data_IF_040050658403
#
_entry.id   IF_040050658403
#
_cell.length_a   1.000
_cell.length_b   1.000
_cell.length_c   1.000
_cell.angle_alpha   90.00
_cell.angle_beta   90.00
_cell.angle_gamma   90.00
#
_symmetry.space_group_name_H-M   'P 1'
#
loop_
_entity.id
_entity.type
_entity.pdbx_description
1 polymer ?
#
# COMPACT_ATOMS: atom_id res chain seq x y z
N UNK A 1 -25.92 -55.98 -72.84
CA UNK A 1 -26.46 -57.29 -71.83
C UNK A 1 -25.17 -57.16 -70.86
N UNK A 2 -25.64 -56.61 -69.68
CA UNK A 2 -24.64 -56.83 -68.12
C UNK A 2 -23.24 -56.44 -67.76
N UNK A 3 -22.85 -56.09 -66.71
CA UNK A 3 -23.06 -55.23 -66.09
C UNK A 3 -22.00 -54.95 -65.27
N UNK A 4 -22.03 -54.22 -64.14
CA UNK A 4 -20.76 -53.75 -63.04
C UNK A 4 -19.58 -53.06 -62.87
N UNK A 5 -20.60 -51.77 -63.01
CA UNK A 5 -19.41 -50.74 -62.26
C UNK A 5 -19.71 -50.48 -60.88
N UNK A 6 -18.36 -50.18 -60.49
CA UNK A 6 -18.21 -50.61 -58.57
C UNK A 6 -18.38 -48.99 -58.39
N UNK A 7 -19.16 -49.33 -57.28
CA UNK A 7 -18.82 -47.87 -56.26
C UNK A 7 -18.01 -48.10 -55.22
N UNK A 8 -17.08 -47.12 -54.82
CA UNK A 8 -16.37 -46.87 -53.82
C UNK A 8 -16.23 -44.85 -53.61
N UNK A 9 -17.34 -44.46 -52.77
CA UNK A 9 -16.86 -44.41 -51.38
C UNK A 9 -15.26 -43.92 -51.25
N UNK A 10 -15.13 -42.53 -51.52
CA UNK A 10 -14.58 -41.79 -50.16
C UNK A 10 -14.34 -39.86 -49.86
N UNK A 11 -15.47 -39.92 -49.65
CA UNK A 11 -15.33 -38.08 -49.40
C UNK A 11 -14.59 -37.82 -48.03
N UNK A 12 -13.39 -37.47 -48.25
CA UNK A 12 -13.07 -36.94 -46.97
C UNK A 12 -13.63 -35.83 -46.86
N UNK A 13 -14.30 -35.29 -45.64
CA UNK A 13 -14.40 -34.01 -44.80
C UNK A 13 -13.06 -32.74 -44.33
N UNK A 14 -13.13 -32.09 -45.11
CA UNK A 14 -12.18 -31.02 -45.17
C UNK A 14 -12.24 -30.80 -43.52
N UNK A 15 -10.96 -31.25 -43.23
CA UNK A 15 -10.27 -30.82 -41.71
C UNK A 15 -10.34 -29.46 -41.80
N UNK A 16 -11.37 -28.73 -41.77
CA UNK A 16 -11.07 -27.18 -41.05
C UNK A 16 -10.39 -27.19 -39.88
N UNK A 17 -9.20 -27.22 -39.47
CA UNK A 17 -8.18 -26.84 -38.69
C UNK A 17 -8.38 -25.46 -38.18
N UNK A 18 -9.07 -24.64 -37.31
CA UNK A 18 -9.24 -23.47 -37.41
C UNK A 18 -8.09 -22.84 -37.73
N UNK A 19 -8.37 -21.54 -38.05
CA UNK A 19 -7.29 -20.86 -38.18
C UNK A 19 -7.40 -19.68 -36.99
N UNK A 20 -6.05 -20.10 -35.74
CA UNK A 20 -6.15 -19.32 -34.80
C UNK A 20 -5.95 -17.61 -35.42
N UNK A 21 -7.29 -16.78 -34.41
CA UNK A 21 -7.56 -15.93 -35.03
C UNK A 21 -6.30 -14.96 -34.76
N UNK A 22 -5.66 -14.51 -35.83
CA UNK A 22 -4.17 -13.65 -36.21
C UNK A 22 -4.46 -12.84 -35.10
N UNK A 23 -6.19 -12.22 -34.52
CA UNK A 23 -5.94 -10.70 -33.84
C UNK A 23 -5.32 -11.12 -32.02
N UNK A 24 -5.28 -12.45 -32.16
CA UNK A 24 -4.80 -12.92 -30.24
C UNK A 24 -3.36 -12.82 -30.66
N UNK A 25 -2.49 -13.20 -31.43
CA UNK A 25 -1.53 -13.30 -31.62
C UNK A 25 -1.14 -11.18 -31.16
N UNK A 26 -1.81 -10.33 -31.95
CA UNK A 26 -1.35 -9.48 -31.71
C UNK A 26 -1.71 -8.96 -30.31
N UNK A 27 -2.78 -9.40 -30.29
CA UNK A 27 -3.32 -8.82 -28.57
C UNK A 27 -2.39 -9.49 -26.94
N UNK A 28 -1.47 -10.37 -27.90
CA UNK A 28 -1.02 -10.96 -26.81
C UNK A 28 0.39 -10.21 -26.90
N UNK A 29 1.04 -9.57 -28.08
CA UNK A 29 2.14 -9.47 -28.15
C UNK A 29 1.85 -7.41 -27.75
N UNK A 30 1.05 -7.02 -27.67
CA UNK A 30 0.41 -5.68 -27.55
C UNK A 30 0.18 -5.76 -25.79
N UNK A 31 0.01 -6.51 -25.04
CA UNK A 31 0.38 -7.29 -23.44
C UNK A 31 1.34 -7.01 -23.12
N UNK A 32 2.44 -7.88 -24.27
CA UNK A 32 3.40 -8.52 -23.42
C UNK A 32 4.44 -6.71 -23.71
N UNK A 33 4.18 -6.11 -24.61
CA UNK A 33 4.56 -4.64 -24.65
C UNK A 33 4.56 -4.12 -23.66
N UNK A 34 3.54 -4.06 -22.98
CA UNK A 34 2.84 -2.98 -21.97
C UNK A 34 3.24 -3.72 -20.37
N UNK A 35 3.86 -4.70 -20.65
CA UNK A 35 4.34 -5.56 -19.31
C UNK A 35 5.48 -5.25 -19.28
N UNK A 36 6.05 -5.44 -20.28
CA UNK A 36 7.89 -5.29 -20.42
C UNK A 36 8.06 -3.24 -20.21
N UNK A 37 7.27 -2.76 -20.83
CA UNK A 37 7.46 -1.26 -20.50
C UNK A 37 6.93 -0.67 -19.23
N UNK A 38 6.25 -1.34 -18.32
CA UNK A 38 5.93 -1.10 -16.94
C UNK A 38 6.95 -1.48 -16.23
N UNK A 39 7.47 -2.55 -16.70
CA UNK A 39 8.93 -2.84 -15.98
C UNK A 39 10.29 -2.12 -16.17
N UNK A 40 10.42 -1.56 -17.71
CA UNK A 40 11.26 -0.34 -17.61
C UNK A 40 10.79 0.43 -17.19
N UNK A 41 9.97 0.98 -17.26
CA UNK A 41 9.51 2.46 -16.49
C UNK A 41 9.94 1.84 -14.85
N UNK A 42 9.55 1.01 -14.13
CA UNK A 42 9.83 0.50 -12.84
C UNK A 42 11.75 0.69 -12.48
N UNK A 43 11.95 0.50 -13.69
CA UNK A 43 14.03 0.02 -13.45
C UNK A 43 14.28 1.20 -13.07
N UNK A 44 13.82 2.36 -13.78
CA UNK A 44 14.62 3.92 -13.56
C UNK A 44 14.69 4.25 -12.06
N UNK A 45 15.49 4.18 -11.38
CA UNK A 45 15.68 5.04 -10.80
C UNK A 45 15.33 6.58 -10.77
N UNK A 46 14.61 7.01 -9.81
CA UNK A 46 14.36 8.51 -10.11
C UNK A 46 15.47 9.52 -10.98
N UNK A 47 14.57 9.86 -12.06
CA UNK A 47 15.55 10.25 -13.06
C UNK A 47 15.86 12.21 -13.22
N UNK A 48 15.18 12.75 -12.00
CA UNK A 48 14.78 13.67 -11.81
C UNK A 48 15.96 14.22 -11.26
N UNK A 49 16.57 15.91 -11.08
CA UNK A 49 17.92 16.32 -10.96
C UNK A 49 17.75 16.56 -9.45
N UNK A 50 18.54 15.60 -9.08
CA UNK A 50 19.13 16.21 -7.33
C UNK A 50 19.60 17.78 -7.07
N UNK A 51 18.99 18.28 -6.55
CA UNK A 51 19.23 19.89 -6.34
C UNK A 51 18.85 20.23 -5.14
N UNK A 52 20.13 20.44 -4.33
CA UNK A 52 20.52 20.63 -2.71
C UNK A 52 19.61 22.13 -2.30
N UNK A 53 19.35 23.11 -3.24
CA UNK A 53 18.61 24.20 -2.99
C UNK A 53 17.89 24.99 -4.48
N UNK A 54 16.80 24.53 -4.65
CA UNK A 54 16.16 24.79 -5.89
C UNK A 54 15.56 25.96 -5.63
N UNK A 55 15.70 26.88 -6.97
CA UNK A 55 15.00 28.24 -6.74
C UNK A 55 13.70 28.50 -6.62
N UNK A 56 13.16 29.60 -5.90
CA UNK A 56 11.82 29.57 -6.01
C UNK A 56 10.80 29.67 -7.45
N UNK A 57 9.57 29.02 -7.61
CA UNK A 57 9.07 28.99 -8.88
C UNK A 57 8.42 30.73 -9.07
N UNK A 58 8.83 31.02 -9.88
CA UNK A 58 7.72 32.23 -10.37
C UNK A 58 6.62 32.00 -10.84
N UNK A 59 5.90 33.05 -10.63
CA UNK A 59 4.65 32.58 -10.62
C UNK A 59 3.76 32.19 -11.67
N UNK A 60 4.93 32.34 -13.39
CA UNK A 60 4.34 31.92 -14.41
C UNK A 60 4.58 30.45 -14.51
N UNK A 61 5.69 29.98 -14.07
CA UNK A 61 5.76 28.36 -13.73
C UNK A 61 5.13 27.88 -12.90
N UNK A 62 4.74 28.63 -11.70
CA UNK A 62 3.41 28.19 -10.96
C UNK A 62 1.84 27.94 -11.70
N UNK A 63 1.86 28.61 -12.53
CA UNK A 63 0.17 28.30 -13.52
C UNK A 63 0.98 27.63 -14.26
N UNK A 64 1.96 27.57 -14.98
CA UNK A 64 2.19 26.73 -16.23
C UNK A 64 2.14 25.04 -15.35
N UNK A 65 2.42 25.09 -14.00
CA UNK A 65 2.29 23.60 -13.47
C UNK A 65 1.07 23.35 -13.05
N UNK A 66 0.28 24.73 -12.56
CA UNK A 66 -1.33 24.09 -11.88
C UNK A 66 -2.10 24.26 -13.47
N UNK A 67 -1.92 24.40 -14.92
CA UNK A 67 -2.49 23.99 -15.60
C UNK A 67 -2.47 22.29 -15.88
N UNK A 68 -1.04 22.21 -15.75
CA UNK A 68 -0.89 20.26 -16.22
C UNK A 68 -1.37 19.33 -14.88
N UNK A 69 -1.28 20.13 -13.79
CA UNK A 69 -1.85 19.72 -12.89
C UNK A 69 -3.29 19.26 -13.04
N UNK A 70 -4.19 20.19 -13.83
CA UNK A 70 -5.65 20.49 -13.89
C UNK A 70 -5.86 19.39 -14.58
N UNK A 71 -4.94 18.86 -16.22
CA UNK A 71 -5.11 17.94 -17.26
C UNK A 71 -5.21 16.98 -16.77
N UNK A 72 -3.71 16.72 -15.69
CA UNK A 72 -4.31 15.32 -15.02
C UNK A 72 -5.19 14.70 -14.63
N UNK A 73 -6.03 15.40 -13.72
CA UNK A 73 -6.80 15.10 -12.86
C UNK A 73 -8.20 15.02 -13.15
N UNK A 74 -8.28 16.11 -14.18
CA UNK A 74 -9.68 16.39 -15.30
C UNK A 74 -9.87 15.33 -16.71
N UNK A 75 -8.61 14.91 -16.92
CA UNK A 75 -8.87 14.43 -18.04
C UNK A 75 -7.75 13.27 -18.20
N UNK A 76 -6.83 12.82 -18.11
CA UNK A 76 -5.61 11.86 -18.24
C UNK A 76 -6.30 10.72 -17.29
N UNK A 77 -5.62 11.08 -16.29
CA UNK A 77 -5.84 10.41 -14.55
C UNK A 77 -7.74 9.58 -15.08
N UNK A 78 -8.60 10.47 -15.58
CA UNK A 78 -10.13 10.04 -15.65
C UNK A 78 -9.93 8.91 -16.53
N UNK A 79 -9.32 9.56 -18.26
CA UNK A 79 -9.04 8.34 -19.18
C UNK A 79 -8.80 7.12 -18.95
N UNK A 80 -7.33 6.61 -18.48
CA UNK A 80 -6.81 6.07 -17.88
C UNK A 80 -7.73 4.65 -17.10
N UNK A 81 -8.12 5.46 -16.40
CA UNK A 81 -9.46 4.54 -15.43
C UNK A 81 -11.00 4.24 -16.44
N UNK A 82 -10.78 4.58 -17.31
CA UNK A 82 -12.03 4.00 -18.38
C UNK A 82 -11.20 3.25 -19.15
N UNK A 83 -10.29 3.61 -19.79
CA UNK A 83 -9.62 2.52 -20.46
C UNK A 83 -9.47 0.96 -19.76
N UNK A 84 -8.86 1.23 -18.61
CA UNK A 84 -8.50 -0.03 -17.79
C UNK A 84 -10.42 -0.57 -17.74
N UNK A 85 -11.54 0.02 -17.67
CA UNK A 85 -12.98 -0.20 -17.06
C UNK A 85 -12.97 -1.01 -18.40
N UNK A 86 -12.92 -0.59 -19.39
CA UNK A 86 -13.25 -0.66 -20.81
C UNK A 86 -12.85 -1.97 -21.36
N UNK A 87 -11.60 -1.95 -20.70
CA UNK A 87 -10.64 -3.32 -21.02
C UNK A 87 -11.10 -4.95 -20.48
N UNK A 88 -11.53 -4.28 -18.89
CA UNK A 88 -12.27 -5.71 -18.56
C UNK A 88 -14.00 -5.70 -19.20
N UNK A 89 -14.26 -4.84 -19.88
CA UNK A 89 -15.77 -4.80 -20.31
C UNK A 89 -15.26 -5.72 -21.76
N UNK A 90 -14.36 -5.35 -22.22
CA UNK A 90 -13.93 -6.15 -23.77
C UNK A 90 -13.75 -7.73 -23.58
N UNK A 91 -13.06 -7.67 -22.49
CA UNK A 91 -12.54 -9.08 -22.11
C UNK A 91 -13.97 -9.86 -22.09
N UNK A 92 -14.58 -8.93 -20.84
CA UNK A 92 -16.21 -9.84 -20.48
C UNK A 92 -17.20 -9.24 -20.79
N UNK A 93 -18.32 -10.01 -21.96
CA UNK A 93 -19.26 -8.88 -21.86
C UNK A 93 -19.88 -8.62 -20.76
N UNK A 94 -19.85 -7.46 -20.41
CA UNK A 94 -20.75 -7.18 -18.93
C UNK A 94 -21.09 -8.14 -17.67
N UNK A 95 -19.84 -8.33 -16.76
CA UNK A 95 -20.18 -8.15 -15.47
C UNK A 95 -20.65 -9.59 -14.86
N UNK A 96 -21.59 -9.58 -15.33
CA UNK A 96 -22.77 -11.10 -15.47
C UNK A 96 -22.75 -12.13 -16.19
N UNK A 97 -22.18 -13.12 -15.93
CA UNK A 97 -22.02 -13.98 -16.82
C UNK A 97 -23.46 -14.74 -16.88
N UNK A 98 -23.77 -14.46 -18.09
CA UNK A 98 -25.38 -14.80 -18.74
C UNK A 98 -25.74 -16.25 -18.41
N UNK A 99 -26.58 -16.76 -18.07
CA UNK A 99 -27.01 -17.73 -17.20
C UNK A 99 -26.88 -18.83 -19.02
N UNK A 100 -27.24 -17.89 -20.30
CA UNK A 100 -27.54 -18.44 -21.27
C UNK A 100 -26.17 -18.83 -22.06
N UNK A 101 -24.96 -18.04 -22.10
CA UNK A 101 -23.61 -18.20 -22.43
C UNK A 101 -22.75 -18.32 -21.19
N UNK A 102 -22.34 -19.56 -20.93
CA UNK A 102 -21.35 -19.37 -19.64
C UNK A 102 -19.99 -19.15 -20.10
N UNK A 103 -19.34 -18.84 -21.39
CA UNK A 103 -18.28 -18.36 -21.93
C UNK A 103 -18.24 -17.22 -22.85
N UNK A 104 -18.78 -16.14 -22.99
CA UNK A 104 -19.08 -15.11 -23.70
C UNK A 104 -17.67 -14.85 -24.87
N UNK A 105 -17.65 -15.11 -26.09
CA UNK A 105 -16.13 -14.57 -26.39
C UNK A 105 -15.60 -13.06 -26.61
N UNK A 106 -14.74 -12.66 -25.93
CA UNK A 106 -14.06 -11.62 -26.04
C UNK A 106 -13.99 -10.73 -27.21
N UNK A 107 -14.16 -9.40 -27.15
CA UNK A 107 -14.13 -8.60 -27.88
C UNK A 107 -12.89 -8.05 -28.59
N UNK A 108 -11.81 -8.81 -29.48
CA UNK A 108 -10.27 -8.65 -30.16
C UNK A 108 -10.31 -7.31 -30.56
N UNK A 109 -11.20 -7.17 -31.71
CA UNK A 109 -10.88 -5.57 -32.04
C UNK A 109 -11.04 -4.37 -31.02
N UNK A 110 -11.98 -4.70 -30.42
CA UNK A 110 -12.44 -3.03 -28.71
C UNK A 110 -10.93 -3.25 -28.17
N UNK A 111 -10.47 -4.92 -27.80
CA UNK A 111 -9.05 -5.03 -26.64
C UNK A 111 -8.18 -4.01 -27.79
N UNK A 112 -8.00 -4.30 -28.87
CA UNK A 112 -6.78 -3.95 -29.76
C UNK A 112 -6.83 -2.76 -29.84
N UNK A 113 -8.16 -2.15 -30.16
CA UNK A 113 -8.32 -0.65 -30.07
C UNK A 113 -7.91 -0.07 -28.42
N UNK A 114 -7.96 -0.44 -27.75
CA UNK A 114 -7.99 0.36 -26.08
C UNK A 114 -6.36 -0.32 -26.05
N UNK A 115 -5.74 -1.16 -26.77
CA UNK A 115 -4.50 -1.30 -26.26
C UNK A 115 -3.07 -0.09 -27.32
N UNK A 116 -3.82 0.21 -28.21
CA UNK A 116 -3.49 0.73 -29.37
C UNK A 116 -2.83 2.30 -28.73
N UNK A 117 -3.45 2.71 -27.59
CA UNK A 117 -3.20 3.80 -27.19
C UNK A 117 -3.00 3.96 -25.99
N UNK A 118 -2.71 2.83 -25.38
CA UNK A 118 -1.90 2.61 -23.59
C UNK A 118 -1.21 2.93 -22.97
N UNK A 119 -0.27 2.63 -24.00
CA UNK A 119 1.10 2.67 -23.99
C UNK A 119 1.68 4.38 -24.07
N UNK A 120 1.48 4.61 -24.97
CA UNK A 120 1.24 6.41 -25.04
C UNK A 120 0.97 6.77 -24.01
N UNK A 121 -0.47 6.87 -23.85
CA UNK A 121 -1.29 7.44 -22.48
C UNK A 121 -0.35 7.45 -21.17
N UNK A 122 0.19 6.21 -20.81
CA UNK A 122 0.74 6.09 -19.56
C UNK A 122 1.97 6.79 -19.66
N UNK A 123 3.33 6.62 -21.14
CA UNK A 123 4.28 8.24 -20.94
C UNK A 123 3.76 9.20 -20.91
N UNK A 124 2.85 9.95 -21.12
CA UNK A 124 2.30 11.36 -21.29
C UNK A 124 1.90 11.40 -19.62
N UNK A 125 0.89 10.62 -19.06
CA UNK A 125 0.85 10.85 -17.67
C UNK A 125 2.18 10.57 -16.54
N UNK A 126 3.55 9.99 -16.71
CA UNK A 126 4.61 10.15 -16.27
C UNK A 126 5.17 11.13 -16.64
N UNK A 127 5.42 11.79 -18.09
CA UNK A 127 6.07 13.04 -18.35
C UNK A 127 5.19 14.16 -17.30
N UNK A 128 4.14 14.38 -17.25
CA UNK A 128 3.00 15.10 -16.91
C UNK A 128 3.54 15.52 -15.40
N UNK A 129 3.47 13.97 -14.69
CA UNK A 129 3.70 14.22 -13.46
C UNK A 129 5.11 14.34 -12.92
N UNK A 130 6.28 14.04 -13.91
CA UNK A 130 7.56 14.29 -13.31
C UNK A 130 8.00 16.21 -13.83
N UNK A 131 7.28 16.43 -14.66
CA UNK A 131 7.12 18.20 -15.06
C UNK A 131 6.27 18.79 -13.55
N UNK A 132 5.32 18.11 -12.49
CA UNK A 132 4.86 19.02 -11.89
C UNK A 132 6.48 19.15 -10.77
N UNK A 133 7.27 18.19 -10.70
CA UNK A 133 8.41 18.29 -9.37
C UNK A 133 9.69 17.83 -10.26
N UNK A 134 9.98 18.64 -10.81
CA UNK A 134 11.62 18.10 -11.87
C UNK A 134 12.72 17.79 -11.25
N UNK A 135 12.63 18.39 -9.86
CA UNK A 135 13.85 17.88 -8.93
C UNK A 135 13.48 16.63 -7.77
N UNK A 136 14.75 16.41 -7.29
CA UNK A 136 14.75 15.72 -6.14
C UNK A 136 15.50 16.49 -4.83
N UNK A 137 15.48 16.10 -3.63
CA UNK A 137 16.21 16.54 -2.88
C UNK A 137 17.41 15.40 -2.83
N UNK A 138 18.28 16.14 -2.34
CA UNK A 138 19.70 15.19 -1.92
C UNK A 138 19.38 14.75 -0.37
N UNK A 139 18.92 13.85 0.13
CA UNK A 139 18.79 13.43 1.80
C UNK A 139 19.31 14.20 2.83
N UNK A 140 20.16 15.44 2.72
CA UNK A 140 20.12 16.20 4.03
C UNK A 140 19.53 17.10 4.46
N UNK A 141 18.69 17.77 3.71
CA UNK A 141 17.99 19.04 4.43
C UNK A 141 16.67 19.02 4.00
N UNK A 142 15.72 19.01 4.80
CA UNK A 142 14.40 18.65 4.77
C UNK A 142 13.70 20.03 5.90
N UNK A 143 14.50 21.40 5.31
CA UNK A 143 14.08 22.43 5.88
C UNK A 143 13.65 23.45 5.16
N UNK A 144 13.65 23.65 3.57
CA UNK A 144 12.58 24.45 3.12
C UNK A 144 11.28 24.53 3.09
N UNK A 145 10.98 25.85 3.69
CA UNK A 145 9.82 26.46 3.72
C UNK A 145 8.95 26.80 2.55
N UNK A 146 9.60 27.14 1.49
CA UNK A 146 9.58 27.46 0.15
C UNK A 146 8.36 28.15 -1.12
N UNK A 147 7.72 26.19 -0.47
CA UNK A 147 6.21 25.97 -0.91
C UNK A 147 5.45 26.15 -0.60
N UNK A 148 5.21 26.64 0.48
CA UNK A 148 3.85 27.17 1.63
C UNK A 148 2.50 27.74 1.01
N UNK A 149 3.21 28.56 -0.37
CA UNK A 149 2.16 29.36 -0.98
C UNK A 149 1.81 28.47 -2.22
N UNK A 150 2.41 27.62 -2.73
CA UNK A 150 2.33 26.76 -3.75
C UNK A 150 0.99 25.96 -3.94
N UNK A 151 0.33 25.97 -2.88
CA UNK A 151 -1.13 25.14 -2.89
C UNK A 151 -1.24 23.37 -3.20
N UNK A 152 -1.60 22.98 -4.30
CA UNK A 152 -1.57 21.90 -4.71
C UNK A 152 -0.48 20.85 -5.91
N UNK A 153 0.47 21.84 -6.12
CA UNK A 153 1.77 21.74 -6.28
C UNK A 153 3.19 22.10 -5.45
N UNK A 154 3.04 22.00 -4.14
CA UNK A 154 3.82 21.13 -2.80
C UNK A 154 4.67 20.33 -3.50
N UNK A 155 5.59 20.10 -2.74
CA UNK A 155 6.87 19.17 -3.43
C UNK A 155 6.14 17.93 -2.55
N UNK A 156 5.60 17.89 -1.28
CA UNK A 156 5.04 16.86 -0.07
C UNK A 156 4.23 15.97 -1.19
N UNK A 157 3.35 16.56 -1.95
CA UNK A 157 2.20 16.16 -2.82
C UNK A 157 2.62 15.88 -4.29
N UNK A 158 3.61 16.13 -4.81
CA UNK A 158 4.14 16.33 -6.16
C UNK A 158 5.03 14.81 -6.28
N UNK A 159 5.90 14.67 -5.58
CA UNK A 159 6.27 13.80 -5.35
C UNK A 159 5.61 12.17 -4.44
N UNK A 160 4.92 12.07 -3.25
CA UNK A 160 3.86 10.86 -3.47
C UNK A 160 3.03 10.70 -4.74
N UNK A 161 2.59 11.77 -5.47
CA UNK A 161 1.60 11.34 -7.07
C UNK A 161 3.23 10.74 -7.73
N UNK A 162 4.40 10.80 -8.18
CA UNK A 162 5.93 10.50 -8.66
C UNK A 162 5.36 9.11 -8.04
N UNK A 163 5.73 8.44 -6.75
CA UNK A 163 5.97 7.43 -5.95
C UNK A 163 4.64 6.97 -6.09
N UNK A 164 3.49 6.82 -5.67
CA UNK A 164 2.40 5.95 -6.13
C UNK A 164 2.23 5.41 -7.48
N UNK A 165 2.26 6.64 -8.78
CA UNK A 165 2.40 6.20 -10.02
C UNK A 165 3.22 5.35 -10.40
N UNK A 166 4.54 5.29 -9.81
CA UNK A 166 5.85 4.94 -10.43
C UNK A 166 5.44 3.29 -9.37
N UNK A 167 5.24 2.67 -7.90
CA UNK A 167 5.15 1.64 -7.45
C UNK A 167 3.43 0.67 -8.38
N UNK A 168 2.41 1.93 -8.34
CA UNK A 168 1.05 1.32 -8.97
C UNK A 168 1.54 0.28 -10.43
N UNK A 169 2.21 1.17 -11.54
CA UNK A 169 2.78 0.93 -12.38
C UNK A 169 3.56 -0.52 -12.23
N UNK A 170 4.60 -0.40 -11.48
CA UNK A 170 5.45 -2.03 -10.77
C UNK A 170 4.44 -3.01 -10.58
N UNK A 171 3.62 -2.84 -9.43
CA UNK A 171 3.02 -3.60 -9.08
C UNK A 171 1.59 -4.33 -9.67
N UNK A 172 0.81 -3.36 -9.91
CA UNK A 172 -0.50 -3.29 -9.98
C UNK A 172 -0.85 -3.60 -11.23
N UNK A 173 -0.50 -2.65 -12.36
CA UNK A 173 -0.41 -2.41 -13.66
C UNK A 173 0.14 -3.61 -14.53
N UNK A 174 1.38 -3.64 -14.04
CA UNK A 174 2.52 -4.90 -14.57
C UNK A 174 1.48 -6.54 -14.09
N UNK A 175 0.93 -6.64 -13.07
CA UNK A 175 0.51 -8.05 -13.12
C UNK A 175 -0.90 -7.94 -13.56
N UNK A 176 -2.14 -6.64 -13.75
CA UNK A 176 -3.07 -6.97 -14.45
C UNK A 176 -2.97 -7.14 -15.61
N UNK A 177 -1.77 -6.47 -16.31
CA UNK A 177 -1.52 -6.91 -17.51
C UNK A 177 -1.25 -8.58 -18.06
N UNK A 178 -0.29 -9.18 -17.42
CA UNK A 178 0.22 -10.22 -17.29
C UNK A 178 -0.72 -11.32 -17.08
N UNK A 179 -1.78 -11.11 -16.30
CA UNK A 179 -3.58 -11.67 -15.73
C UNK A 179 -3.98 -11.74 -17.20
N UNK A 180 -4.29 -10.85 -17.75
CA UNK A 180 -5.23 -10.47 -19.43
C UNK A 180 -4.41 -11.35 -20.36
N UNK A 181 -3.07 -11.60 -20.43
CA UNK A 181 -2.61 -12.50 -21.35
C UNK A 181 -3.30 -14.17 -21.04
N UNK A 182 -2.69 -14.29 -19.45
CA UNK A 182 -3.06 -15.62 -18.99
C UNK A 182 -4.93 -15.92 -19.51
N UNK A 183 -5.63 -14.73 -18.87
CA UNK A 183 -7.40 -14.84 -19.20
C UNK A 183 -7.53 -15.50 -20.75
N UNK A 184 -6.81 -14.56 -21.73
CA UNK A 184 -7.10 -15.20 -23.23
C UNK A 184 -6.54 -16.04 -23.63
N UNK A 185 -5.52 -16.84 -22.95
CA UNK A 185 -4.92 -17.86 -23.53
C UNK A 185 -5.57 -19.05 -23.18
N UNK A 186 -6.24 -19.10 -21.35
CA UNK A 186 -6.82 -20.22 -20.78
C UNK A 186 -8.26 -20.07 -21.40
N UNK A 187 -9.00 -18.87 -22.14
CA UNK A 187 -9.94 -18.67 -23.42
C UNK A 187 -9.89 -19.58 -24.40
N UNK A 188 -8.75 -19.36 -25.07
CA UNK A 188 -8.66 -20.28 -26.04
C UNK A 188 -8.05 -21.81 -26.23
N UNK A 189 -7.26 -22.55 -25.00
CA UNK A 189 -7.13 -23.59 -24.85
C UNK A 189 -7.71 -24.48 -24.23
N UNK A 190 -8.69 -23.80 -23.10
CA UNK A 190 -9.23 -24.60 -22.15
C UNK A 190 -11.09 -24.38 -22.17
N UNK A 191 -11.63 -24.31 -23.32
CA UNK A 191 -13.14 -23.99 -23.89
C UNK A 191 -13.92 -24.71 -23.40
N UNK A 192 -14.09 -25.08 -21.59
CA UNK A 192 -15.02 -26.25 -21.75
C UNK A 192 -15.07 -25.95 -19.76
N UNK A 193 -14.39 -25.55 -18.96
CA UNK A 193 -13.99 -25.22 -17.55
C UNK A 193 -14.95 -24.00 -17.33
N UNK A 194 -15.51 -23.85 -15.88
CA UNK A 194 -16.38 -22.86 -15.51
C UNK A 194 -15.26 -22.11 -14.47
N UNK A 195 -14.87 -20.89 -14.81
CA UNK A 195 -13.83 -20.30 -15.00
C UNK A 195 -14.13 -19.51 -13.65
N UNK A 196 -15.25 -19.33 -13.22
CA UNK A 196 -15.33 -17.64 -12.36
C UNK A 196 -14.85 -17.73 -11.32
N UNK A 197 -13.92 -18.14 -10.59
CA UNK A 197 -12.82 -17.99 -9.46
C UNK A 197 -12.10 -17.17 -9.64
N UNK A 198 -11.33 -17.38 -10.55
CA UNK A 198 -10.37 -16.65 -11.72
C UNK A 198 -10.51 -15.19 -12.12
N UNK A 199 -12.05 -15.03 -12.96
CA UNK A 199 -12.53 -14.26 -13.17
C UNK A 199 -13.20 -13.11 -12.51
N UNK A 200 -13.63 -13.51 -11.21
CA UNK A 200 -13.13 -13.16 -9.89
C UNK A 200 -12.43 -12.07 -9.41
N UNK A 201 -11.25 -12.99 -9.88
CA UNK A 201 -10.03 -12.66 -9.04
C UNK A 201 -9.53 -11.66 -10.20
N UNK A 202 -9.71 -11.22 -11.10
CA UNK A 202 -9.16 -10.79 -12.39
C UNK A 202 -10.11 -9.14 -12.62
N UNK A 203 -11.06 -9.49 -12.07
CA UNK A 203 -11.97 -8.16 -11.77
C UNK A 203 -11.95 -7.68 -10.59
N UNK A 204 -11.18 -8.12 -9.48
CA UNK A 204 -10.83 -7.28 -8.17
C UNK A 204 -9.27 -6.96 -8.30
N UNK A 205 -8.87 -7.71 -9.16
CA UNK A 205 -7.91 -6.99 -9.62
C UNK A 205 -7.77 -5.91 -10.57
N UNK A 206 -8.40 -5.85 -11.48
CA UNK A 206 -8.64 -4.70 -12.69
C UNK A 206 -9.56 -3.07 -11.41
N UNK A 207 -10.51 -3.77 -10.49
CA UNK A 207 -11.12 -2.70 -10.03
C UNK A 207 -10.05 -2.23 -8.95
N UNK A 208 -9.19 -3.08 -8.51
CA UNK A 208 -7.75 -2.50 -7.22
C UNK A 208 -7.03 -1.23 -8.25
N UNK A 209 -7.08 -1.86 -9.47
CA UNK A 209 -6.20 -0.97 -10.53
C UNK A 209 -6.68 0.18 -10.36
N UNK A 210 -8.51 0.91 -11.06
CA UNK A 210 -9.08 1.80 -10.35
C UNK A 210 -9.13 2.01 -9.45
N UNK A 211 -9.45 1.60 -8.14
CA UNK A 211 -9.20 2.47 -6.94
C UNK A 211 -8.15 3.43 -6.86
N UNK A 212 -6.34 2.60 -7.38
CA UNK A 212 -5.41 3.32 -7.33
C UNK A 212 -5.20 4.61 -8.35
N UNK A 213 -5.85 4.27 -9.42
CA UNK A 213 -6.42 5.83 -10.10
C UNK A 213 -6.91 6.72 -9.59
N UNK A 214 -7.99 6.07 -8.85
CA UNK A 214 -8.61 7.45 -7.85
C UNK A 214 -7.81 7.88 -6.53
N UNK A 215 -6.86 6.94 -6.24
CA UNK A 215 -5.76 7.31 -4.94
C UNK A 215 -5.06 9.01 -5.89
N UNK A 216 -5.22 8.48 -7.01
CA UNK A 216 -3.98 9.78 -7.76
C UNK A 216 -4.71 11.16 -7.87
N UNK A 217 -5.91 11.10 -8.20
CA UNK A 217 -6.77 11.87 -8.26
C UNK A 217 -6.21 12.70 -7.09
N UNK A 218 -7.10 11.73 -5.79
CA UNK A 218 -7.18 12.72 -5.00
C UNK A 218 -5.82 13.22 -4.14
N UNK A 219 -4.62 12.83 -4.84
CA UNK A 219 -3.72 13.08 -4.19
C UNK A 219 -3.78 14.15 -5.03
N UNK A 220 -3.71 14.44 -6.30
CA UNK A 220 -3.83 15.62 -6.52
C UNK A 220 -4.44 17.06 -6.28
N UNK A 221 -5.80 16.35 -6.22
CA UNK A 221 -7.32 17.87 -5.87
C UNK A 221 -7.07 17.94 -3.93
N UNK A 222 -7.28 16.68 -3.44
CA UNK A 222 -7.16 16.66 -2.34
C UNK A 222 -6.65 18.15 -1.01
N UNK A 223 -7.00 17.91 -0.11
CA UNK A 223 -6.28 18.86 1.03
C UNK A 223 -4.95 18.28 1.99
N UNK A 224 -4.06 18.94 1.82
CA UNK A 224 -3.04 18.34 2.54
C UNK A 224 -3.03 17.29 3.65
N UNK A 225 -4.16 17.65 4.48
CA UNK A 225 -4.80 16.73 5.44
C UNK A 225 -5.35 15.29 4.90
N UNK A 226 -6.00 15.38 3.51
CA UNK A 226 -6.55 13.97 2.82
C UNK A 226 -5.04 13.54 2.01
N UNK A 227 -4.10 13.78 1.69
CA UNK A 227 -3.22 13.12 1.71
C UNK A 227 -2.37 12.50 2.42
N UNK A 228 -1.94 12.98 3.69
CA UNK A 228 -1.57 12.52 4.88
C UNK A 228 -2.49 11.59 5.30
N UNK A 229 -4.11 11.61 5.15
CA UNK A 229 -5.42 10.39 5.62
C UNK A 229 -4.51 9.17 4.87
N UNK A 230 -4.20 9.29 3.60
CA UNK A 230 -4.01 8.46 2.91
C UNK A 230 -2.90 7.75 2.90
N UNK A 231 -1.82 8.65 3.26
CA UNK A 231 -0.75 7.65 3.61
C UNK A 231 -0.82 7.12 4.67
N UNK A 232 -1.57 7.44 6.16
CA UNK A 232 -1.65 6.70 7.22
C UNK A 232 -2.72 5.58 7.30
N UNK A 233 -3.36 5.17 6.32
CA UNK A 233 -4.49 4.45 5.75
C UNK A 233 -3.15 3.22 5.60
N UNK A 234 -2.58 3.38 4.74
CA UNK A 234 -1.33 2.57 4.22
C UNK A 234 -0.33 2.03 5.77
N UNK A 235 -0.08 2.87 6.16
CA UNK A 235 0.74 2.43 7.34
C UNK A 235 -0.35 1.87 8.57
N UNK A 236 -2.15 1.88 8.13
CA UNK A 236 -2.68 0.80 9.11
C UNK A 236 -2.83 -0.07 8.51
N UNK A 237 -3.03 -0.51 7.38
CA UNK A 237 -3.06 -1.58 6.43
C UNK A 237 -1.53 -2.28 7.05
N UNK A 238 -0.52 -1.72 6.50
CA UNK A 238 0.72 -2.48 7.22
C UNK A 238 0.78 -3.20 8.50
N UNK A 239 -0.19 -1.91 9.53
CA UNK A 239 -0.06 -2.89 10.86
C UNK A 239 -0.64 -4.06 11.02
N UNK A 240 -1.14 -4.51 10.04
CA UNK A 240 -2.77 -5.60 10.22
C UNK A 240 -1.33 -6.90 10.37
N UNK A 241 -0.54 -7.06 9.64
CA UNK A 241 0.29 -8.40 9.37
C UNK A 241 1.42 -8.16 10.99
N UNK A 242 1.60 -7.53 11.30
CA UNK A 242 2.81 -7.69 12.71
C UNK A 242 1.02 -7.81 13.95
N UNK A 243 -0.28 -7.45 13.61
CA UNK A 243 -0.91 -7.90 14.86
C UNK A 243 -1.25 -8.98 14.61
N UNK A 244 -1.70 -9.79 13.64
CA UNK A 244 -1.92 -11.16 13.64
C UNK A 244 -0.50 -12.13 14.15
N UNK A 245 0.31 -12.23 13.45
CA UNK A 245 1.64 -12.41 13.92
C UNK A 245 1.93 -12.57 15.63
N UNK A 246 1.68 -11.05 16.56
CA UNK A 246 1.62 -10.78 17.51
C UNK A 246 0.93 -12.14 18.33
N UNK A 247 -0.75 -11.75 17.57
CA UNK A 247 -2.02 -12.38 18.48
C UNK A 247 -1.75 -14.11 18.25
N UNK A 248 -1.19 -14.54 16.91
CA UNK A 248 -0.88 -16.09 16.91
C UNK A 248 0.32 -16.52 17.43
N UNK A 249 1.43 -15.80 17.77
CA UNK A 249 2.38 -15.59 18.77
C UNK A 249 1.85 -15.81 20.08
N UNK A 250 0.88 -14.74 20.96
CA UNK A 250 0.67 -14.82 22.16
C UNK A 250 -0.03 -16.15 22.47
N UNK A 251 -0.88 -16.27 21.81
CA UNK A 251 -1.84 -17.65 22.01
C UNK A 251 -0.94 -18.79 21.93
N UNK A 252 0.41 -19.28 21.20
CA UNK A 252 1.34 -20.11 21.68
C UNK A 252 2.36 -19.77 22.89
N UNK A 253 2.64 -18.81 22.91
CA UNK A 253 3.45 -18.20 24.24
C UNK A 253 2.44 -18.86 25.43
N UNK A 254 1.01 -18.08 25.31
CA UNK A 254 -0.14 -18.70 26.69
C UNK A 254 -0.15 -19.81 27.34
N UNK A 255 -0.47 -20.94 25.91
CA UNK A 255 -0.21 -22.24 26.02
C UNK A 255 1.07 -22.67 26.67
N UNK A 256 2.37 -22.12 26.50
CA UNK A 256 3.34 -22.61 26.94
C UNK A 256 3.71 -22.12 28.55
N UNK A 257 3.67 -20.82 28.63
CA UNK A 257 3.37 -20.50 29.99
C UNK A 257 2.29 -21.06 31.26
N UNK A 258 1.39 -22.00 30.31
CA UNK A 258 0.30 -22.40 31.54
C UNK A 258 1.13 -23.53 31.51
N UNK A 259 1.11 -24.17 30.16
CA UNK A 259 1.91 -25.91 30.63
C UNK A 259 3.53 -26.02 31.28
N UNK A 260 4.42 -24.52 31.64
CA UNK A 260 5.36 -24.74 32.37
C UNK A 260 5.33 -23.06 33.34
N UNK A 261 4.82 -23.33 34.14
CA UNK A 261 4.14 -21.99 35.35
C UNK A 261 5.46 -21.92 35.79
N UNK A 262 6.42 -22.60 35.72
CA UNK A 262 7.70 -22.47 36.42
C UNK A 262 9.01 -21.57 35.89
N UNK A 263 8.66 -21.79 34.56
CA UNK A 263 9.45 -20.48 33.72
C UNK A 263 9.01 -18.89 33.88
N UNK A 264 10.22 -18.17 34.47
CA UNK A 264 10.27 -16.78 34.58
C UNK A 264 10.36 -16.45 33.21
N UNK A 265 10.95 -16.98 32.63
CA UNK A 265 11.19 -16.56 31.01
C UNK A 265 10.42 -16.23 30.25
N UNK A 266 9.22 -17.19 29.90
CA UNK A 266 7.51 -18.03 29.30
C UNK A 266 7.22 -16.91 30.29
N UNK A 267 6.87 -16.52 31.05
CA UNK A 267 5.81 -15.85 31.85
C UNK A 267 6.44 -14.23 31.34
N UNK A 268 7.58 -13.79 31.15
CA UNK A 268 8.20 -12.44 30.72
C UNK A 268 7.71 -12.32 29.41
N UNK A 269 7.84 -13.02 28.77
CA UNK A 269 7.71 -12.97 27.22
C UNK A 269 6.07 -12.86 26.65
N UNK A 270 5.17 -13.89 27.82
CA UNK A 270 4.12 -13.50 27.89
C UNK A 270 3.72 -11.96 27.65
N UNK A 271 3.90 -11.58 28.91
CA UNK A 271 3.69 -10.25 29.35
C UNK A 271 4.26 -9.50 28.16
N UNK A 272 5.31 -9.49 27.80
CA UNK A 272 5.90 -8.40 26.44
C UNK A 272 4.48 -8.66 25.47
N UNK A 273 4.88 -9.94 25.02
CA UNK A 273 3.68 -10.66 23.87
C UNK A 273 1.96 -9.68 24.25
N UNK A 274 1.99 -9.48 25.29
CA UNK A 274 0.52 -9.03 25.29
C UNK A 274 1.03 -7.03 25.60
N UNK A 275 1.68 -6.59 26.31
CA UNK A 275 2.17 -5.30 26.12
C UNK A 275 2.03 -4.84 25.08
N UNK A 276 2.91 -5.79 24.24
CA UNK A 276 2.93 -4.87 22.08
C UNK A 276 1.91 -5.07 21.78
N UNK A 277 1.24 -6.49 21.82
CA UNK A 277 -0.37 -6.54 21.13
C UNK A 277 -0.97 -5.33 21.45
N UNK A 278 -1.46 -5.04 22.82
CA UNK A 278 -2.35 -3.18 23.34
C UNK A 278 -1.31 -2.32 22.90
N UNK A 279 -0.21 -2.42 22.45
CA UNK A 279 0.68 -0.85 22.07
C UNK A 279 0.45 -1.18 19.88
N UNK A 280 0.30 -2.27 19.75
CA UNK A 280 0.21 -2.10 18.00
C UNK A 280 -1.97 -2.07 18.00
N UNK A 281 -2.78 -2.17 18.94
CA UNK A 281 -3.73 -2.19 19.06
C UNK A 281 -4.57 -0.38 19.22
N UNK A 282 -3.80 -0.06 19.95
CA UNK A 282 -3.20 1.53 20.22
C UNK A 282 -3.03 2.62 19.30
N UNK A 283 -2.20 2.02 18.42
CA UNK A 283 -1.55 2.33 17.50
C UNK A 283 -2.67 2.16 16.07
N UNK A 284 -3.29 1.59 15.83
CA UNK A 284 -4.64 1.19 15.59
C UNK A 284 -5.84 2.12 15.31
N UNK A 285 -6.02 2.27 16.58
CA UNK A 285 -7.03 3.15 17.13
C UNK A 285 -6.44 4.77 16.97
N UNK A 286 -5.11 4.88 16.85
CA UNK A 286 -4.59 5.95 16.59
C UNK A 286 -4.91 6.43 15.13
N UNK A 287 -4.21 5.65 14.68
CA UNK A 287 -4.81 5.69 12.78
C UNK A 287 -6.50 6.25 12.60
N UNK A 288 -6.92 5.02 13.25
CA UNK A 288 -8.62 4.94 12.99
C UNK A 288 -9.46 6.88 13.36
N UNK A 289 -8.70 7.33 14.15
CA UNK A 289 -9.17 8.28 14.83
C UNK A 289 -8.32 9.50 13.65
N UNK A 290 -7.30 10.10 13.19
CA UNK A 290 -6.85 10.60 11.85
C UNK A 290 -7.42 10.01 11.09
N UNK A 291 -7.66 9.27 10.46
CA UNK A 291 -8.39 8.97 8.81
C UNK A 291 -9.63 8.66 8.69
N UNK A 292 -10.70 9.13 9.85
CA UNK A 292 -11.48 8.47 9.78
C UNK A 292 -12.80 10.19 9.06
N UNK A 293 -13.55 10.15 8.38
CA UNK A 293 -13.97 11.63 7.81
C UNK A 293 -15.12 12.32 8.42
N UNK A 294 -15.24 11.42 9.74
CA UNK A 294 -15.68 12.04 10.99
C UNK A 294 -14.74 13.13 11.85
N UNK A 295 -13.39 13.08 11.25
CA UNK A 295 -11.91 13.65 11.91
C UNK A 295 -12.81 15.28 12.31
N UNK A 296 -12.96 15.80 13.50
CA UNK A 296 -13.11 17.28 14.05
C UNK A 296 -11.56 18.04 13.79
N UNK A 297 -10.73 17.60 13.37
CA UNK A 297 -9.64 18.08 12.91
C UNK A 297 -9.28 18.08 11.70
N UNK A 298 -8.65 19.24 10.86
CA UNK A 298 -7.87 19.25 9.53
C UNK A 298 -6.43 20.38 9.77
N UNK A 299 -5.89 19.79 8.80
CA UNK A 299 -4.84 21.37 8.86
C UNK A 299 -4.66 22.40 8.12
N UNK A 300 -4.28 23.67 8.37
CA UNK A 300 -4.11 24.38 7.04
C UNK A 300 -3.61 24.48 5.81
N UNK A 301 -4.03 25.15 4.87
CA UNK A 301 -3.41 24.92 3.49
C UNK A 301 -2.11 24.98 3.05
N UNK A 302 -1.38 26.24 4.41
CA UNK A 302 0.00 27.01 4.39
C UNK A 302 0.97 26.20 4.93
N UNK A 303 0.51 24.93 5.29
CA UNK A 303 2.09 23.91 5.77
C UNK A 303 2.68 23.49 4.68
N UNK A 304 4.23 24.15 5.08
CA UNK A 304 4.97 23.57 4.00
C UNK A 304 5.39 22.18 4.10
N UNK A 305 6.14 21.91 2.95
CA UNK A 305 6.64 20.13 2.42
C UNK A 305 7.10 19.66 3.58
N UNK A 306 7.96 20.64 4.64
CA UNK A 306 8.25 19.89 5.69
C UNK A 306 8.12 19.67 7.24
N UNK A 307 6.70 20.47 6.87
CA UNK A 307 6.15 20.27 8.21
C UNK A 307 4.74 19.03 8.06
N UNK A 308 4.41 18.79 6.71
CA UNK A 308 3.90 17.42 6.36
C UNK A 308 4.63 16.57 6.46
N UNK A 309 5.83 16.43 6.21
CA UNK A 309 6.70 15.39 5.95
C UNK A 309 7.40 14.83 7.64
N UNK A 310 7.02 16.04 8.18
CA UNK A 310 7.47 15.95 10.06
C UNK A 310 6.43 15.20 10.42
N UNK A 311 5.28 15.54 10.36
CA UNK A 311 4.17 15.39 10.86
C UNK A 311 3.79 14.15 10.45
N UNK A 312 4.00 13.45 8.87
CA UNK A 312 3.52 11.71 8.13
C UNK A 312 4.98 11.07 8.76
N UNK A 313 6.30 11.45 8.48
CA UNK A 313 7.47 11.10 9.01
C UNK A 313 7.37 10.17 10.82
N UNK A 314 7.01 11.11 11.33
CA UNK A 314 6.58 10.86 13.36
C UNK A 314 5.52 9.80 13.35
N UNK A 315 4.42 10.17 12.33
CA UNK A 315 3.56 8.89 12.70
C UNK A 315 3.84 7.91 11.75
N UNK A 316 4.22 7.61 10.73
CA UNK A 316 4.44 6.50 9.67
C UNK A 316 5.65 5.69 10.55
N UNK A 317 6.20 5.94 11.44
CA UNK A 317 7.17 5.04 12.07
C UNK A 317 6.71 4.56 13.62
N UNK A 318 5.06 4.37 13.66
CA UNK A 318 4.76 3.48 14.57
C UNK A 318 4.66 2.03 14.29
N UNK A 319 4.34 2.20 12.83
CA UNK A 319 4.09 0.43 12.44
C UNK A 319 5.01 -0.04 12.37
N UNK A 320 6.49 0.27 11.98
CA UNK A 320 7.87 -0.22 11.70
C UNK A 320 8.22 -0.90 13.28
N UNK A 321 8.11 0.46 13.96
CA UNK A 321 8.50 -0.28 15.57
C UNK A 321 8.05 -1.25 16.16
N UNK A 322 6.37 -1.11 16.07
CA UNK A 322 5.67 -2.96 16.29
C UNK A 322 5.93 -3.60 15.86
N UNK A 323 6.80 -3.43 14.35
CA UNK A 323 6.55 -4.63 13.77
C UNK A 323 8.14 -5.28 14.24
N UNK A 324 8.94 -4.14 14.69
CA UNK A 324 10.35 -4.69 15.08
C UNK A 324 10.45 -5.44 16.28
N UNK A 325 9.26 -4.55 17.46
CA UNK A 325 8.88 -5.52 18.24
C UNK A 325 8.45 -7.03 18.10
N UNK A 326 7.09 -7.18 17.31
CA UNK A 326 6.87 -8.18 17.29
C UNK A 326 7.84 -9.29 16.78
N UNK A 327 8.94 -9.30 15.86
CA UNK A 327 9.89 -10.14 15.64
C UNK A 327 10.65 -10.39 16.47
N UNK A 328 11.32 -9.30 17.31
CA UNK A 328 11.92 -9.74 18.08
C UNK A 328 11.50 -10.16 19.10
N UNK A 329 10.41 -10.42 19.43
CA UNK A 329 9.32 -11.23 20.64
C UNK A 329 9.42 -12.69 20.36
N UNK A 330 9.18 -12.98 18.49
CA UNK A 330 8.98 -14.03 18.49
C UNK A 330 10.42 -14.80 17.88
N UNK A 331 11.65 -14.07 18.21
CA UNK A 331 12.63 -14.68 17.38
C UNK A 331 13.25 -14.99 19.20
N UNK A 332 12.58 -14.45 19.92
CA UNK A 332 13.31 -14.85 21.18
C UNK A 332 12.42 -16.06 21.78
N UNK A 333 11.03 -15.96 21.70
CA UNK A 333 10.54 -17.04 21.99
C UNK A 333 10.87 -18.47 21.41
N UNK A 334 10.95 -18.63 19.64
CA UNK A 334 11.14 -19.33 19.28
C UNK A 334 12.62 -20.43 19.62
N UNK A 335 13.35 -19.43 20.07
CA UNK A 335 14.53 -20.27 21.04
C UNK A 335 14.11 -20.42 22.26
N UNK A 336 13.24 -20.28 23.30
CA UNK A 336 13.02 -20.54 24.11
C UNK A 336 11.79 -21.99 24.23
N UNK A 337 11.00 -22.17 23.00
CA UNK A 337 9.90 -23.29 22.61
C UNK A 337 10.41 -24.59 22.24
N UNK A 338 11.02 -24.63 21.47
CA UNK A 338 11.54 -26.02 20.93
C UNK A 338 12.73 -27.02 21.66
N UNK A 339 13.40 -26.64 23.06
CA UNK A 339 14.30 -27.08 23.50
C UNK A 339 13.89 -26.80 25.08
N UNK A 340 13.89 -27.74 25.81
CA UNK A 340 13.12 -28.35 27.02
C UNK A 340 14.73 -27.77 27.28
N UNK A 341 15.59 -27.55 27.10
CA UNK A 341 16.71 -28.00 27.78
C UNK A 341 18.12 -26.76 27.39
N UNK A 342 18.64 -26.08 27.90
CA UNK A 342 19.61 -25.59 28.40
C UNK A 342 20.25 -23.63 27.20
N UNK A 343 19.19 -23.14 26.74
CA UNK A 343 19.32 -22.28 26.08
C UNK A 343 20.78 -21.02 26.35
N UNK A 344 21.20 -21.09 27.68
CA UNK A 344 22.47 -20.62 28.36
C UNK A 344 24.08 -21.09 28.18
N UNK A 345 23.62 -22.00 27.63
CA UNK A 345 24.75 -23.07 26.99
C UNK A 345 25.80 -22.34 26.45
N UNK A 346 25.71 -21.51 25.35
CA UNK A 346 26.81 -21.18 24.44
C UNK A 346 26.83 -19.04 24.94
N UNK A 347 27.95 -19.29 25.04
CA UNK A 347 28.16 -17.28 24.51
C UNK A 347 27.54 -16.46 23.12
N UNK A 348 27.44 -17.47 22.22
CA UNK A 348 26.69 -16.70 20.99
C UNK A 348 24.91 -16.97 21.47
N UNK A 349 24.10 -17.59 22.23
CA UNK A 349 23.31 -17.48 22.45
C UNK A 349 22.71 -16.51 23.64
N UNK A 350 23.42 -16.20 24.28
CA UNK A 350 23.18 -14.91 24.80
C UNK A 350 23.47 -14.21 23.89
N UNK A 351 24.95 -13.95 23.78
CA UNK A 351 24.50 -11.85 22.86
C UNK A 351 23.70 -11.98 22.09
N UNK A 352 23.32 -12.93 21.27
CA UNK A 352 21.98 -12.79 20.27
C UNK A 352 20.52 -12.39 21.34
N UNK A 353 20.24 -13.05 22.61
CA UNK A 353 19.78 -12.65 23.21
C UNK A 353 19.43 -11.53 23.90
N UNK A 354 20.54 -11.28 24.30
CA UNK A 354 21.45 -9.57 24.55
C UNK A 354 20.64 -8.67 23.13
N UNK A 355 21.05 -8.97 22.02
CA UNK A 355 20.87 -8.66 20.68
C UNK A 355 18.93 -7.84 20.40
N UNK A 356 18.58 -8.92 21.15
CA UNK A 356 16.64 -8.76 20.92
C UNK A 356 16.38 -7.68 21.92
N UNK A 357 16.65 -8.21 22.86
CA UNK A 357 16.64 -7.35 23.99
C UNK A 357 16.99 -5.66 23.80
N UNK A 358 18.02 -5.53 23.57
CA UNK A 358 18.36 -3.91 22.87
C UNK A 358 17.90 -3.65 21.94
N UNK A 359 17.12 -4.42 20.69
CA UNK A 359 16.59 -4.34 19.68
C UNK A 359 14.82 -3.59 20.31
N UNK A 360 14.61 -4.79 21.25
CA UNK A 360 13.05 -4.55 21.71
C UNK A 360 13.28 -3.15 22.65
N UNK A 361 13.85 -2.85 23.51
CA UNK A 361 14.22 -1.34 24.34
C UNK A 361 14.18 -0.18 23.30
N UNK A 362 15.15 0.13 22.13
CA UNK A 362 15.37 1.03 21.12
C UNK A 362 14.16 0.77 20.65
N UNK A 363 13.44 0.09 19.74
CA UNK A 363 11.84 0.06 19.40
C UNK A 363 11.09 0.55 20.10
N UNK A 364 10.64 0.21 21.24
CA UNK A 364 9.69 0.53 22.30
C UNK A 364 10.17 2.53 22.96
N UNK A 365 11.19 2.36 22.83
CA UNK A 365 12.05 4.10 23.03
C UNK A 365 11.49 4.88 21.96
N UNK A 366 11.69 4.22 20.70
CA UNK A 366 11.31 5.42 19.51
C UNK A 366 9.99 5.31 19.43
N UNK A 367 9.25 4.16 19.85
CA UNK A 367 7.77 4.26 19.39
C UNK A 367 7.26 4.84 20.07
N UNK A 368 7.44 4.99 21.85
CA UNK A 368 7.39 6.11 22.32
C UNK A 368 7.30 7.61 21.70
N UNK A 369 8.74 8.05 21.24
CA UNK A 369 9.14 9.13 20.70
C UNK A 369 8.51 9.64 19.41
N UNK A 370 8.09 8.64 19.11
CA UNK A 370 7.52 8.77 17.92
C UNK A 370 5.93 9.20 17.93
N UNK A 371 4.93 8.51 18.60
CA UNK A 371 3.96 9.16 19.22
C UNK A 371 3.89 10.44 19.74
N UNK A 372 4.68 10.80 20.89
CA UNK A 372 4.48 11.78 21.24
C UNK A 372 4.90 12.71 20.36
N UNK A 373 5.65 12.66 19.98
CA UNK A 373 6.30 14.15 18.95
C UNK A 373 5.12 14.46 17.37
N UNK A 374 4.47 12.70 17.46
CA UNK A 374 3.56 12.69 16.04
C UNK A 374 2.22 13.42 16.75
N UNK A 375 1.86 13.72 17.87
CA UNK A 375 0.84 14.23 18.98
C UNK A 375 0.86 15.27 18.57
N UNK A 376 2.20 16.06 18.83
CA UNK A 376 2.46 17.17 19.46
C UNK A 376 2.07 18.04 17.95
N UNK A 377 2.81 17.46 17.20
CA UNK A 377 2.66 18.47 15.89
C UNK A 377 0.96 18.70 15.43
N UNK A 378 0.52 17.04 15.36
CA UNK A 378 -0.94 17.40 15.37
C UNK A 378 -1.40 18.05 15.99
N UNK A 379 -1.53 18.31 17.67
CA UNK A 379 -1.88 19.19 18.63
C UNK A 379 -1.39 20.52 17.70
N UNK A 380 -0.18 20.91 17.50
CA UNK A 380 0.41 22.54 17.16
C UNK A 380 -0.28 23.10 15.80
N UNK A 381 -0.49 22.15 14.72
CA UNK A 381 -0.85 22.42 13.35
C UNK A 381 -2.58 22.28 13.12
N UNK A 382 -3.44 21.53 13.67
CA UNK A 382 -4.59 21.10 14.07
C UNK A 382 -5.36 22.20 13.70
N UNK A 383 -6.69 22.53 12.98
CA UNK A 383 -7.41 23.14 13.19
C UNK A 383 -8.97 22.54 13.21
N UNK A 384 -9.93 23.47 13.33
CA UNK A 384 -11.32 22.75 13.87
C UNK A 384 -11.86 22.07 12.10
N UNK A 385 -12.68 20.82 11.87
CA UNK A 385 -13.10 20.63 10.45
C UNK A 385 -14.00 22.00 10.23
N UNK A 386 -14.69 22.11 9.20
CA UNK A 386 -16.03 22.29 9.26
C UNK A 386 -17.29 22.03 9.26
N UNK A 387 -17.47 20.59 9.90
CA UNK A 387 -18.27 20.09 10.46
C UNK A 387 -18.03 19.85 12.05
N UNK A 388 -16.85 20.27 12.41
CA UNK A 388 -16.45 20.51 13.55
C UNK A 388 -17.23 21.90 14.06
N UNK A 389 -16.77 23.04 13.38
CA UNK A 389 -17.29 24.41 13.68
C UNK A 389 -18.65 24.77 13.65
N UNK A 390 -19.19 24.18 13.00
CA UNK A 390 -21.02 23.65 13.20
C UNK A 390 -21.88 23.14 14.03
N UNK A 391 -20.95 22.47 14.86
CA UNK A 391 -21.36 20.75 16.28
C UNK A 391 -21.05 21.02 17.41
N UNK A 392 -19.83 21.70 17.22
CA UNK A 392 -18.75 21.99 18.97
C UNK A 392 -18.86 23.64 18.78
N UNK A 393 -18.95 24.10 19.95
CA UNK A 393 -18.15 25.24 20.59
C UNK A 393 -17.17 25.58 20.89
N UNK A 394 -16.44 26.86 20.22
CA UNK A 394 -15.01 27.09 20.13
C UNK A 394 -14.06 26.55 21.31
N UNK A 395 -14.82 26.89 22.45
CA UNK A 395 -13.72 26.66 23.75
C UNK A 395 -13.78 25.16 23.78
N UNK A 396 -14.29 24.19 23.24
CA UNK A 396 -13.59 22.74 23.44
C UNK A 396 -12.61 22.19 22.29
N UNK A 397 -11.62 21.68 23.45
CA UNK A 397 -10.13 21.37 23.03
C UNK A 397 -10.41 20.17 22.34
N UNK A 398 -10.86 19.98 20.82
CA UNK A 398 -11.37 19.08 19.76
C UNK A 398 -9.96 18.02 19.77
N UNK A 399 -8.50 18.49 19.98
CA UNK A 399 -7.67 17.67 19.92
C UNK A 399 -7.40 16.78 21.45
N UNK A 400 -8.03 17.15 22.37
CA UNK A 400 -7.80 16.71 24.04
C UNK A 400 -8.82 15.48 23.49
N UNK A 401 -9.86 16.00 23.55
CA UNK A 401 -10.81 14.96 23.47
C UNK A 401 -11.35 13.55 22.22
N UNK A 402 -9.81 13.73 21.18
CA UNK A 402 -9.77 13.14 20.48
C UNK A 402 -8.67 11.98 20.95
N UNK A 403 -7.70 12.41 21.41
CA UNK A 403 -6.45 11.98 21.66
C UNK A 403 -6.03 11.45 23.13
N UNK A 404 -6.48 12.22 24.38
CA UNK A 404 -6.40 12.16 25.72
C UNK A 404 -6.19 10.57 26.44
N UNK A 405 -7.13 10.07 25.94
CA UNK A 405 -7.57 9.02 26.40
C UNK A 405 -6.59 7.18 25.91
N UNK A 406 -6.79 7.39 23.89
CA UNK A 406 -5.52 6.56 23.41
C UNK A 406 -4.06 7.23 24.27
N UNK A 407 -3.48 8.58 24.47
CA UNK A 407 -1.91 8.72 25.22
C UNK A 407 -2.00 7.84 26.21
N UNK A 408 -2.98 8.28 27.51
CA UNK A 408 -2.67 7.98 28.57
C UNK A 408 -2.82 6.57 28.90
N UNK A 409 -4.09 5.50 27.80
CA UNK A 409 -3.74 4.45 28.22
C UNK A 409 -2.47 3.62 27.40
N UNK A 410 -1.80 4.28 26.34
CA UNK A 410 -0.64 3.87 25.96
C UNK A 410 0.61 4.10 26.89
N UNK A 411 0.74 5.41 27.45
CA UNK A 411 1.60 5.62 28.43
C UNK A 411 1.67 4.64 29.74
N UNK A 412 0.71 4.56 29.91
CA UNK A 412 0.14 3.38 30.97
C UNK A 412 0.79 1.50 30.57
N UNK A 413 0.51 0.86 29.47
CA UNK A 413 0.92 -0.14 28.72
C UNK A 413 2.59 0.00 28.61
N UNK A 414 3.01 1.13 27.79
CA UNK A 414 4.27 1.39 28.04
C UNK A 414 5.37 1.39 29.03
N UNK A 415 4.32 1.69 30.13
CA UNK A 415 5.74 1.07 31.70
C UNK A 415 5.24 -0.14 32.20
N UNK A 416 4.10 -0.52 31.65
CA UNK A 416 4.25 -2.21 31.95
C UNK A 416 5.41 -2.62 31.18
N UNK A 417 5.60 -2.47 29.89
CA UNK A 417 6.38 -2.89 29.13
C UNK A 417 7.72 -2.93 29.41
N UNK A 418 8.29 -1.82 29.52
CA UNK A 418 9.44 -1.43 30.14
C UNK A 418 9.59 -2.18 31.68
N UNK A 419 8.41 -2.27 31.97
CA UNK A 419 9.22 -2.93 33.75
C UNK A 419 9.20 -4.74 33.31
N UNK A 420 8.60 -5.34 32.19
CA UNK A 420 8.32 -6.55 32.00
C UNK A 420 9.86 -6.52 30.97
N UNK A 421 10.38 -6.03 30.41
CA UNK A 421 12.17 -5.96 29.88
C UNK A 421 12.61 -5.90 30.59
N UNK A 422 12.51 -5.29 31.94
CA UNK A 422 13.51 -4.86 32.83
C UNK A 422 13.70 -6.22 33.13
N UNK A 423 12.31 -7.09 33.50
CA UNK A 423 12.56 -8.08 34.37
C UNK A 423 13.26 -9.40 33.86
N UNK A 424 12.82 -9.59 32.22
CA UNK A 424 13.41 -10.23 31.59
C UNK A 424 14.56 -9.96 31.05
N UNK A 425 15.58 -9.33 30.97
CA UNK A 425 17.29 -8.74 31.19
C UNK A 425 17.40 -9.25 32.23
N UNK A 426 17.18 -9.37 33.91
CA UNK A 426 17.60 -9.40 34.91
C UNK A 426 17.35 -11.16 34.81
N UNK A 427 16.91 -12.24 34.06
CA UNK A 427 16.55 -13.17 34.07
C UNK A 427 17.65 -13.84 33.16
N UNK A 428 18.18 -13.06 32.26
CA UNK A 428 19.38 -13.32 31.55
C UNK A 428 21.14 -13.20 32.05
N UNK A 429 20.93 -11.90 32.76
CA UNK A 429 22.18 -11.44 33.02
C UNK A 429 22.01 -11.62 34.89
N UNK A 430 21.96 -12.40 35.49
CA UNK A 430 21.58 -12.42 36.79
C UNK A 430 22.35 -11.53 37.86
#
# INVERSE_FOLDING_TARGET
MSDAATISEDARPDDGSGSEDERYGLIKEAFQGLVRKCGEMSRHEDRREELENPETLSREEIAARKAVLVELHTELMPALKRKLTSLLAAVFLDGSIPTDNPNPEPLLGEILEILSDFGPSLDYIRASIVQLAPWTHTHSRMFSHRDQAYGQLKKFRCDRLVNQFDSSICINLREIFKSYIRCLEDHLYHSGVSNASWLSWLGEKSEACCREVEQWIQIATGSDFRVLQADWQDDWHSLQHPLKTLHASLELVGKAAGSNRRSPMLLALYHLFTDTERLAALAVKFYMTVMTSRCLITFPDNLSTNELEWVFWRTSRLTPFINRMAESLTELFKREYPMHVEILRTRQDRDLITRHIRSLKVAAFKLQRSLDAGLALICFHHLPSPVASLNHPPSENLYRSLFYETRSQWSHVMRKYRNHLRALRRLINP
#
